data_IF_645098344964
#
_entry.id   IF_645098344964
#
_cell.length_a   1.000
_cell.length_b   1.000
_cell.length_c   1.000
_cell.angle_alpha   90.00
_cell.angle_beta   90.00
_cell.angle_gamma   90.00
#
_symmetry.space_group_name_H-M   'P 1'
#
loop_
_entity.id
_entity.type
_entity.pdbx_description
1 polymer ?
#
# COMPACT_ATOMS: atom_id res chain seq x y z
N UNK A 1 -20.72 -7.33 5.53
CA UNK A 1 -19.90 -6.57 5.36
C UNK A 1 -19.06 -7.78 4.84
N UNK A 2 -18.49 -6.53 3.44
CA UNK A 2 -17.33 -6.83 2.70
C UNK A 2 -16.12 -7.42 3.51
N UNK A 3 -15.56 -8.85 3.63
CA UNK A 3 -14.31 -9.45 3.60
C UNK A 3 -13.16 -8.99 2.65
N UNK A 4 -11.90 -8.39 3.32
CA UNK A 4 -10.79 -8.57 2.50
C UNK A 4 -9.91 -9.56 2.68
N UNK A 5 -9.38 -10.50 1.39
CA UNK A 5 -8.92 -11.63 1.81
C UNK A 5 -7.91 -11.08 1.01
N UNK A 6 -6.70 -11.56 1.75
CA UNK A 6 -5.35 -11.40 0.88
C UNK A 6 -4.87 -12.86 0.53
N UNK A 7 -3.81 -13.03 -0.60
CA UNK A 7 -3.71 -13.92 -1.20
C UNK A 7 -2.33 -14.21 -0.15
N UNK A 8 -2.03 -15.48 0.11
CA UNK A 8 -0.81 -15.87 1.26
C UNK A 8 0.60 -15.14 0.48
N UNK A 9 1.05 -14.64 -0.48
CA UNK A 9 2.10 -13.94 -0.31
C UNK A 9 1.89 -12.74 0.23
N UNK A 10 0.80 -11.80 -0.38
CA UNK A 10 0.61 -10.51 -0.25
C UNK A 10 0.49 -10.76 1.74
N UNK A 11 -0.32 -11.81 2.45
CA UNK A 11 -0.34 -11.98 3.23
C UNK A 11 1.17 -11.98 4.44
N UNK A 12 1.93 -12.51 3.57
CA UNK A 12 3.59 -12.57 4.45
C UNK A 12 4.20 -11.41 3.97
N UNK A 13 3.89 -10.87 2.83
CA UNK A 13 4.73 -9.33 2.79
C UNK A 13 4.57 -8.37 3.77
N UNK A 14 3.31 -8.19 4.29
CA UNK A 14 2.37 -7.29 5.15
C UNK A 14 3.00 -8.07 6.63
N UNK A 15 3.28 -9.46 6.94
CA UNK A 15 3.80 -9.77 8.23
C UNK A 15 5.37 -8.97 8.14
N UNK A 16 6.28 -9.25 7.14
CA UNK A 16 7.15 -8.76 7.22
C UNK A 16 7.44 -7.22 7.37
N UNK A 17 6.85 -6.35 6.48
CA UNK A 17 6.45 -5.11 6.64
C UNK A 17 6.48 -4.52 8.40
N UNK A 18 5.59 -5.77 9.26
CA UNK A 18 5.46 -5.80 10.11
C UNK A 18 6.19 -5.60 11.32
N UNK A 19 7.07 -7.17 11.04
CA UNK A 19 8.31 -7.22 11.87
C UNK A 19 9.21 -6.24 11.48
N UNK A 20 9.65 -5.40 10.21
CA UNK A 20 10.50 -4.46 10.24
C UNK A 20 10.11 -3.00 10.83
N UNK A 21 8.89 -2.89 11.30
CA UNK A 21 8.25 -1.30 11.65
C UNK A 21 8.37 -1.19 10.45
N UNK A 22 8.18 -1.29 9.30
CA UNK A 22 8.09 0.04 8.45
C UNK A 22 6.70 0.59 8.65
N UNK A 23 6.81 1.70 8.33
CA UNK A 23 5.75 2.79 8.27
C UNK A 23 5.21 2.68 6.91
N UNK A 24 3.66 2.00 6.65
CA UNK A 24 3.30 2.54 5.81
C UNK A 24 1.83 2.19 5.28
N UNK A 25 0.79 2.16 3.72
CA UNK A 25 -0.39 2.47 4.05
C UNK A 25 -0.51 1.40 3.34
N UNK A 26 -1.97 0.77 3.21
CA UNK A 26 -2.29 -0.31 2.28
C UNK A 26 -3.27 1.00 1.64
N UNK A 27 -3.12 1.09 0.15
CA UNK A 27 -3.79 1.91 -0.55
C UNK A 27 -4.67 1.00 -1.55
N UNK A 28 -4.77 1.60 -2.63
CA UNK A 28 -5.07 1.35 -3.68
C UNK A 28 -6.50 0.15 -3.94
N UNK A 29 -6.92 -0.98 -4.72
CA UNK A 29 -8.04 -1.38 -5.18
C UNK A 29 -8.14 -2.63 -3.53
N UNK A 30 -7.27 -3.20 -2.53
CA UNK A 30 -7.45 -3.63 -1.24
C UNK A 30 -7.99 -2.55 -0.25
N UNK A 31 -7.54 -1.29 -0.48
CA UNK A 31 -8.10 -0.30 0.56
C UNK A 31 -9.38 -0.03 0.04
N UNK A 32 -9.61 -0.22 -1.37
CA UNK A 32 -11.30 0.42 -1.46
C UNK A 32 -11.89 -0.36 -1.64
N UNK A 33 -11.90 -2.26 -1.37
CA UNK A 33 -12.39 -3.08 -0.95
C UNK A 33 -12.80 -3.31 0.42
N UNK A 34 -11.77 -2.99 1.44
CA UNK A 34 -11.97 -2.94 2.79
C UNK A 34 -13.22 -1.70 2.79
N UNK A 35 -13.12 -0.87 2.32
CA UNK A 35 -13.41 0.55 2.54
C UNK A 35 -15.42 0.50 2.07
N UNK A 36 -15.29 -0.76 1.04
CA UNK A 36 -17.00 -1.09 1.10
C UNK A 36 -17.30 -1.26 -0.62
N UNK A 37 -16.48 -1.15 -0.90
CA UNK A 37 -16.59 -1.35 -2.54
C UNK A 37 -15.50 -2.88 -3.27
N UNK A 38 -15.72 -3.44 -2.82
CA UNK A 38 -15.08 -4.71 -3.53
C UNK A 38 -15.33 -5.01 -5.04
N UNK A 39 -13.66 -4.91 -5.46
CA UNK A 39 -13.56 -5.29 -6.86
C UNK A 39 -12.46 -6.36 -6.92
N UNK A 40 -12.39 -6.73 -8.31
CA UNK A 40 -11.32 -7.49 -8.61
C UNK A 40 -10.32 -6.29 -8.16
N UNK A 41 -8.82 -6.96 -8.04
CA UNK A 41 -7.81 -6.46 -7.66
C UNK A 41 -6.38 -7.21 -8.30
N UNK A 42 -5.37 -7.31 -9.12
CA UNK A 42 -4.08 -8.16 -9.47
C UNK A 42 -3.02 -7.53 -7.88
N UNK A 43 -3.10 -6.28 -8.26
CA UNK A 43 -1.76 -5.39 -7.39
C UNK A 43 -2.44 -5.13 -6.21
N UNK A 44 -1.18 -5.58 -4.80
CA UNK A 44 -1.23 -5.12 -3.74
C UNK A 44 -0.60 -3.25 -3.88
N UNK A 45 -0.92 -2.55 -3.66
CA UNK A 45 -0.50 -1.10 -3.55
C UNK A 45 0.09 -0.86 -2.16
N UNK A 46 1.26 -0.36 -2.01
CA UNK A 46 1.56 -0.16 -0.22
C UNK A 46 2.65 1.26 -0.78
N UNK A 47 2.14 2.04 0.32
CA UNK A 47 2.84 3.16 -0.15
C UNK A 47 3.67 3.42 1.40
N UNK A 48 4.75 4.06 1.30
CA UNK A 48 5.95 3.99 2.37
C UNK A 48 5.84 4.94 2.84
N UNK A 49 6.61 5.86 4.06
CA UNK A 49 7.63 6.88 4.11
C UNK A 49 8.67 7.13 3.83
N UNK A 50 8.64 8.31 3.11
CA UNK A 50 9.97 8.54 2.65
C UNK A 50 11.19 9.21 4.29
N UNK A 51 11.78 8.30 4.35
CA UNK A 51 12.39 8.42 5.89
C UNK A 51 13.81 7.73 5.62
N UNK A 52 15.41 7.91 6.07
CA UNK A 52 16.26 7.32 5.86
C UNK A 52 16.33 6.04 6.57
N UNK A 53 15.52 5.70 8.20
CA UNK A 53 15.34 4.64 8.50
C UNK A 53 14.12 3.47 8.06
N UNK A 54 13.04 4.34 7.58
CA UNK A 54 12.07 3.33 6.64
C UNK A 54 12.29 3.02 5.92
N UNK A 55 13.11 3.25 4.60
CA UNK A 55 13.83 3.16 3.30
C UNK A 55 14.99 1.70 3.28
N UNK A 56 15.88 2.09 4.84
CA UNK A 56 16.29 0.53 4.99
C UNK A 56 15.32 -0.05 5.69
N UNK A 57 14.25 0.38 6.05
CA UNK A 57 13.55 -0.78 6.96
C UNK A 57 12.46 -2.11 5.76
N UNK A 58 12.07 -1.09 4.22
CA UNK A 58 11.58 -1.63 3.65
C UNK A 58 12.41 -2.30 2.69
N UNK A 59 13.82 -1.95 2.66
CA UNK A 59 14.99 -3.10 1.76
C UNK A 59 15.40 -4.33 2.56
N UNK A 60 14.82 -4.50 4.14
CA UNK A 60 15.08 -5.64 4.64
C UNK A 60 14.16 -6.27 4.59
N UNK A 61 12.37 -5.74 4.38
CA UNK A 61 11.55 -6.44 4.61
C UNK A 61 11.31 -7.09 2.73
N UNK A 62 11.95 -6.48 1.82
CA UNK A 62 12.12 -6.92 0.67
C UNK A 62 13.00 -8.09 0.37
N UNK A 63 14.00 -7.87 0.60
CA UNK A 63 15.06 -8.93 0.56
C UNK A 63 14.47 -10.03 1.34
N UNK A 64 14.03 -10.07 2.43
CA UNK A 64 13.29 -11.15 3.31
C UNK A 64 12.49 -11.88 2.77
N UNK A 65 11.70 -11.18 1.89
CA UNK A 65 10.75 -11.66 0.96
C UNK A 65 11.18 -12.16 -0.21
N UNK A 66 12.35 -12.12 -0.52
CA UNK A 66 13.10 -12.68 -2.08
C UNK A 66 13.44 -11.53 -2.95
N UNK A 67 12.79 -10.79 -2.91
CA UNK A 67 13.36 -9.41 -3.68
C UNK A 67 14.61 -8.46 -3.55
N UNK A 68 15.58 -9.50 -3.62
CA UNK A 68 17.13 -9.39 -3.20
C UNK A 68 17.82 -8.94 -5.07
N UNK A 69 16.83 -7.66 -5.64
CA UNK A 69 17.49 -7.41 -7.05
C UNK A 69 18.93 -5.85 -6.30
N UNK A 70 19.23 -6.26 -7.53
CA UNK A 70 19.89 -4.91 -7.78
C UNK A 70 19.41 -3.52 -7.52
N UNK A 71 18.32 -2.71 -8.34
CA UNK A 71 17.71 -2.25 -8.31
C UNK A 71 16.85 -1.69 -6.82
N UNK A 72 16.65 -2.76 -6.31
CA UNK A 72 16.32 -2.39 -4.47
C UNK A 72 17.06 -2.13 -3.99
N UNK A 73 17.04 -0.40 -3.64
CA UNK A 73 18.31 0.39 -2.77
C UNK A 73 17.60 1.08 -2.37
N UNK A 74 18.29 1.42 -1.03
CA UNK A 74 17.30 2.23 -0.04
C UNK A 74 17.07 3.29 -0.54
N UNK A 75 18.31 4.41 -1.57
CA UNK A 75 17.90 5.41 -2.23
C UNK A 75 16.69 5.91 -3.18
N UNK A 76 16.39 4.28 -3.51
CA UNK A 76 14.83 5.14 -4.64
C UNK A 76 13.62 4.98 -3.45
N UNK A 77 14.08 4.72 -2.23
CA UNK A 77 12.69 4.91 -1.01
C UNK A 77 12.69 6.15 -0.80
N UNK A 78 13.99 6.70 -0.85
CA UNK A 78 14.07 8.55 -0.32
C UNK A 78 13.90 9.77 -1.52
N UNK A 79 13.09 9.41 -2.36
CA UNK A 79 12.43 9.86 -3.46
C UNK A 79 11.37 9.84 -3.55
N UNK A 80 11.16 11.14 -3.92
CA UNK A 80 9.01 11.38 -3.99
C UNK A 80 9.19 10.86 -5.49
N UNK A 81 7.54 10.75 -5.72
CA UNK A 81 7.23 10.55 -7.14
C UNK A 81 7.61 9.21 -7.74
N UNK A 82 8.27 7.91 -6.62
CA UNK A 82 8.73 6.51 -7.63
C UNK A 82 7.43 5.48 -7.44
N UNK A 83 7.23 5.23 -8.02
CA UNK A 83 6.61 3.46 -7.83
C UNK A 83 7.33 2.61 -8.56
N UNK A 84 7.98 1.47 -7.59
CA UNK A 84 8.51 0.19 -7.81
C UNK A 84 7.60 -1.35 -7.91
N UNK A 85 7.79 -1.32 -9.01
CA UNK A 85 6.37 -2.74 -9.16
C UNK A 85 7.83 -4.25 -9.42
N UNK A 86 7.11 -5.07 -8.44
CA UNK A 86 7.76 -6.44 -8.09
C UNK A 86 6.71 -7.80 -8.44
N UNK A 87 7.42 -8.66 -8.98
CA UNK A 87 6.32 -10.21 -9.29
C UNK A 87 5.60 -9.71 -10.15
N UNK A 88 5.11 -10.62 -10.89
CA UNK A 88 4.08 -10.79 -11.61
C UNK A 88 2.91 -11.40 -11.43
N UNK A 89 1.58 -11.12 -11.88
CA UNK A 89 0.18 -11.74 -11.51
C UNK A 89 0.73 -13.46 -11.86
N UNK A 90 -0.47 -13.53 -10.25
CA UNK A 90 -1.13 -13.53 -9.15
C UNK A 90 -0.46 -12.31 -8.46
N UNK A 91 0.89 -12.51 -8.35
CA UNK A 91 1.53 -11.76 -7.14
C UNK A 91 2.28 -10.75 -7.43
N UNK A 92 1.62 -9.61 -7.86
CA UNK A 92 2.70 -8.18 -8.08
C UNK A 92 2.31 -7.14 -7.17
N UNK A 93 3.53 -7.07 -6.43
CA UNK A 93 3.37 -5.43 -5.60
C UNK A 93 3.47 -4.25 -5.93
N UNK A 94 3.53 -3.00 -5.69
CA UNK A 94 3.53 -2.00 -6.08
C UNK A 94 4.20 -1.22 -4.78
N UNK A 95 4.81 -0.29 -4.87
CA UNK A 95 5.67 0.20 -3.69
C UNK A 95 5.64 1.61 -4.34
N UNK A 96 4.97 2.56 -3.42
CA UNK A 96 5.06 4.01 -3.89
C UNK A 96 5.74 5.19 -2.86
N UNK A 97 6.39 5.62 -3.31
CA UNK A 97 6.60 7.21 -2.08
C UNK A 97 5.66 8.18 -2.37
N UNK A 98 5.01 8.86 -3.01
CA UNK A 98 4.08 9.43 -3.28
C UNK A 98 2.66 9.18 -3.54
N UNK A 99 1.70 9.57 -3.28
CA UNK A 99 0.25 9.71 -4.20
C UNK A 99 -0.56 10.94 -4.39
N UNK A 100 -1.12 11.36 -5.14
CA UNK A 100 -1.65 12.35 -5.27
C UNK A 100 -3.17 12.86 -4.48
N UNK A 101 -2.41 14.30 -4.17
CA UNK A 101 -3.79 14.97 -3.20
C UNK A 101 -3.05 14.86 -1.60
N UNK A 102 -2.90 13.86 -1.18
CA UNK A 102 -2.28 14.05 0.34
C UNK A 102 -1.28 13.52 0.44
N UNK A 103 -0.71 13.61 2.25
CA UNK A 103 0.75 13.42 2.82
C UNK A 103 0.63 12.49 3.12
N UNK A 104 1.83 11.67 3.25
CA UNK A 104 1.81 10.51 3.96
C UNK A 104 1.68 10.82 5.48
N UNK A 105 2.47 11.95 6.37
CA UNK A 105 2.64 12.23 7.94
C UNK A 105 1.14 12.21 8.02
N UNK A 106 0.57 12.79 7.70
CA UNK A 106 -1.25 12.73 7.66
C UNK A 106 -1.96 11.99 7.54
N UNK A 107 -1.79 11.17 6.41
CA UNK A 107 -2.68 9.82 6.40
C UNK A 107 -1.96 8.88 7.13
N UNK A 108 -1.10 8.51 7.90
CA UNK A 108 -0.44 7.21 8.77
C UNK A 108 -0.95 8.16 9.93
N UNK A 109 -0.89 9.20 10.46
CA UNK A 109 -1.78 9.83 11.91
C UNK A 109 -3.47 9.29 11.67
N UNK A 110 -4.09 9.18 10.62
CA UNK A 110 -5.54 9.00 10.90
C UNK A 110 -5.32 7.67 10.07
N UNK A 111 -4.57 7.18 9.90
CA UNK A 111 -4.80 5.52 9.60
C UNK A 111 -5.63 4.45 9.99
N UNK A 112 -5.85 3.54 9.68
CA UNK A 112 -7.29 2.65 10.11
C UNK A 112 -5.65 1.15 10.45
N UNK A 113 -6.21 0.63 11.35
CA UNK A 113 -5.53 -0.62 11.43
C UNK A 113 -6.24 -1.56 12.08
N UNK A 114 -6.92 -2.51 11.38
CA UNK A 114 -7.36 -3.66 11.64
C UNK A 114 -6.64 -5.02 11.04
N UNK A 115 -7.39 -6.24 11.70
CA UNK A 115 -6.91 -7.16 11.57
C UNK A 115 -7.53 -7.87 10.15
N UNK A 116 -6.99 -8.28 9.28
CA UNK A 116 -7.35 -9.07 8.02
C UNK A 116 -6.67 -10.50 8.05
N UNK A 117 -7.35 -11.27 8.01
CA UNK A 117 -6.88 -13.16 7.50
C UNK A 117 -5.76 -13.06 9.05
N UNK A 118 -5.94 -12.48 10.10
CA UNK A 118 -4.83 -12.47 11.11
C UNK A 118 -4.03 -11.74 10.97
N UNK A 119 -3.92 -10.44 10.17
CA UNK A 119 -2.57 -10.18 10.20
C UNK A 119 -3.08 -8.40 10.47
N UNK A 120 -2.28 -7.56 11.17
CA UNK A 120 -2.17 -6.38 11.12
C UNK A 120 -1.82 -5.77 10.02
N UNK A 121 -2.58 -4.90 9.78
CA UNK A 121 -2.79 -4.18 8.53
C UNK A 121 -2.65 -2.52 9.04
N UNK A 122 -2.05 -1.68 8.15
CA UNK A 122 -1.99 -0.15 8.12
C UNK A 122 -2.92 0.01 6.73
N UNK A 123 -4.32 0.84 7.15
CA UNK A 123 -4.55 1.15 5.78
C UNK A 123 -5.33 2.78 5.67
N UNK A 124 -5.11 3.16 4.67
CA UNK A 124 -5.42 4.45 4.35
C UNK A 124 -7.15 4.55 4.72
N UNK A 125 -7.34 5.73 5.38
CA UNK A 125 -8.76 6.16 5.80
C UNK A 125 -9.86 6.28 4.56
N UNK A 126 -10.89 6.30 5.51
CA UNK A 126 -11.84 6.43 3.71
C UNK A 126 -11.81 7.99 3.57
N UNK A 127 -11.72 8.71 3.93
CA UNK A 127 -12.07 10.01 3.75
C UNK A 127 -10.63 10.33 3.13
N UNK A 128 -9.57 9.79 3.49
CA UNK A 128 -8.08 10.47 2.47
C UNK A 128 -7.90 9.57 1.38
N UNK A 129 -8.60 8.22 1.39
CA UNK A 129 -8.81 7.31 -0.06
C UNK A 129 -9.66 8.11 -1.37
N UNK A 130 -10.81 8.67 -0.56
CA UNK A 130 -11.31 9.56 -1.57
C UNK A 130 -10.74 10.55 -1.98
N UNK A 131 -10.23 11.45 -1.38
CA UNK A 131 -9.03 12.85 -1.48
C UNK A 131 -8.27 12.48 -2.70
N UNK A 132 -7.67 11.19 -2.40
CA UNK A 132 -6.79 11.15 -3.48
C UNK A 132 -6.96 10.36 -4.90
N UNK A 133 -7.93 9.77 -4.70
CA UNK A 133 -8.82 9.43 -5.84
C UNK A 133 -9.68 10.54 -6.01
N UNK A 134 -10.02 11.68 -6.07
CA UNK A 134 -10.18 12.91 -6.71
C UNK A 134 -9.55 13.49 -7.15
N UNK A 135 -8.48 13.49 -6.35
CA UNK A 135 -7.00 14.15 -6.82
C UNK A 135 -6.40 13.58 -7.77
N UNK A 136 -6.19 11.98 -8.08
CA UNK A 136 -5.82 11.38 -8.86
C UNK A 136 -6.65 11.43 -10.30
N UNK A 137 -8.25 11.19 -10.28
CA UNK A 137 -8.86 12.03 -11.47
C UNK A 137 -9.46 10.99 -12.59
N UNK A 138 -8.78 9.52 -12.64
CA UNK A 138 -8.40 8.78 -13.58
C UNK A 138 -9.93 8.42 -13.53
N UNK A 139 -10.31 7.62 -14.63
CA UNK A 139 -11.82 6.95 -14.59
C UNK A 139 -12.02 6.18 -13.92
N UNK A 140 -10.96 4.93 -13.54
CA UNK A 140 -11.06 3.86 -12.47
C UNK A 140 -11.25 4.83 -10.98
N UNK A 141 -10.70 5.46 -10.73
CA UNK A 141 -10.37 6.80 -9.43
C UNK A 141 -11.38 6.87 -9.38
N UNK A 142 -12.57 7.93 -10.13
CA UNK A 142 -13.80 8.35 -10.04
C UNK A 142 -14.48 7.25 -9.96
N UNK A 143 -14.70 6.01 -11.11
CA UNK A 143 -15.36 4.99 -10.80
C UNK A 143 -15.50 4.96 -9.34
N UNK A 144 -14.20 4.59 -8.83
CA UNK A 144 -13.92 3.57 -7.14
C UNK A 144 -14.55 4.89 -6.37
N UNK A 145 -14.32 6.15 -6.34
CA UNK A 145 -14.94 7.21 -5.39
C UNK A 145 -16.75 7.20 -5.71
N UNK A 146 -16.91 7.03 -6.83
CA UNK A 146 -18.81 6.81 -6.94
C UNK A 146 -19.35 5.77 -6.19
N UNK A 147 -18.39 4.61 -6.08
CA UNK A 147 -18.84 3.61 -5.46
C UNK A 147 -18.66 3.96 -4.08
N UNK A 148 -18.08 4.13 -3.47
CA UNK A 148 -17.11 4.26 -2.25
C UNK A 148 -18.46 5.49 -1.26
N UNK A 149 -18.80 4.70 0.37
CA UNK A 149 -20.13 5.09 0.90
C UNK A 149 -19.66 6.28 1.42
#
# INVERSE_FOLDING_TARGET
MATTHLPPDFKEFLQLLNVHSVRYLLIGGYAVGYHGYPRATVDMDIWVAIHPDNARRVVMALKEFGFDLPEVEETIFLQENKVIRMGVPPMRLEILTSISGVEFADCFHERVVDVIDGIQVNLISLERLKENKKASGRYKDLNDLEQLP
#
